data_IF_594787179657
#
_entry.id   IF_594787179657
#
_cell.length_a   1.000
_cell.length_b   1.000
_cell.length_c   1.000
_cell.angle_alpha   90.00
_cell.angle_beta   90.00
_cell.angle_gamma   90.00
#
_symmetry.space_group_name_H-M   'P 1'
#
loop_
_entity.id
_entity.type
_entity.pdbx_description
1 polymer ?
#
# COMPACT_ATOMS: atom_id res chain seq x y z
N UNK A 1 0.89 -5.52 -11.37
CA UNK A 1 2.08 -4.41 -12.13
C UNK A 1 1.63 -3.14 -12.41
N UNK A 2 0.45 -2.78 -12.29
CA UNK A 2 -0.68 -1.34 -12.28
C UNK A 2 -0.20 -0.97 -10.75
N UNK A 3 -0.03 -1.78 -9.13
CA UNK A 3 -0.28 -1.57 -8.23
C UNK A 3 0.65 0.26 -7.71
N UNK A 4 1.20 0.70 -8.68
CA UNK A 4 2.17 1.33 -7.88
C UNK A 4 2.63 3.13 -8.42
N UNK A 5 1.22 3.39 -9.65
CA UNK A 5 1.85 4.57 -10.70
C UNK A 5 0.52 5.77 -9.31
N UNK A 6 1.31 6.27 -8.68
CA UNK A 6 0.21 7.80 -7.93
C UNK A 6 1.17 8.68 -8.58
N UNK A 7 0.09 10.02 -8.79
CA UNK A 7 0.86 10.91 -9.55
C UNK A 7 1.91 11.00 -10.97
N UNK A 8 1.32 9.96 -11.30
CA UNK A 8 2.51 9.46 -12.43
C UNK A 8 3.68 8.88 -12.68
N UNK A 9 4.07 8.56 -11.48
CA UNK A 9 5.09 8.11 -10.91
C UNK A 9 5.05 6.68 -10.11
N UNK A 10 6.04 6.17 -10.22
CA UNK A 10 5.94 4.48 -9.54
C UNK A 10 6.44 4.60 -7.84
N UNK A 11 5.75 4.18 -6.92
CA UNK A 11 5.81 4.39 -5.55
C UNK A 11 7.07 2.84 -5.40
N UNK A 12 8.20 3.63 -5.22
CA UNK A 12 9.14 2.47 -4.78
C UNK A 12 9.67 2.54 -3.08
N UNK A 13 8.88 3.00 -2.32
CA UNK A 13 8.46 3.17 -0.92
C UNK A 13 7.87 3.96 -0.37
N UNK A 14 7.15 3.24 0.52
CA UNK A 14 6.02 4.03 1.53
C UNK A 14 5.83 3.63 3.07
N UNK A 15 5.12 4.42 4.16
CA UNK A 15 5.45 4.00 5.35
C UNK A 15 3.91 4.83 5.91
N UNK A 16 3.80 4.47 6.65
CA UNK A 16 2.08 4.49 7.70
C UNK A 16 2.69 4.79 9.06
N UNK A 17 1.61 6.29 9.66
CA UNK A 17 1.51 6.92 11.03
C UNK A 17 0.75 5.93 11.36
N UNK A 18 0.68 5.35 12.10
CA UNK A 18 -0.40 4.53 13.28
C UNK A 18 -1.38 5.04 14.13
N UNK A 19 -2.48 5.10 14.32
CA UNK A 19 -3.06 6.38 15.24
C UNK A 19 -2.47 6.54 16.85
N UNK A 20 -1.88 5.57 16.87
CA UNK A 20 -0.61 6.14 18.07
C UNK A 20 0.57 7.16 17.69
N UNK A 21 0.60 7.26 16.70
CA UNK A 21 1.41 8.64 16.01
C UNK A 21 2.68 7.77 15.91
N UNK A 22 3.26 6.90 16.02
CA UNK A 22 4.32 6.12 15.40
C UNK A 22 4.29 6.00 14.16
N UNK A 23 5.51 5.81 13.24
CA UNK A 23 5.33 5.70 12.05
C UNK A 23 6.22 4.34 12.33
N UNK A 24 5.54 3.37 10.75
CA UNK A 24 5.98 2.08 10.53
C UNK A 24 7.22 2.26 10.04
N UNK A 25 8.01 0.96 9.46
CA UNK A 25 8.94 1.16 9.02
C UNK A 25 8.42 1.10 7.33
N UNK A 26 9.87 1.63 6.48
CA UNK A 26 9.73 1.44 5.11
C UNK A 26 9.17 0.17 4.51
N UNK A 27 8.06 0.11 3.47
CA UNK A 27 7.52 -0.89 3.05
C UNK A 27 7.89 -0.44 1.40
N UNK A 28 8.32 -1.56 0.84
CA UNK A 28 8.66 -1.70 -0.77
C UNK A 28 7.62 -2.58 -1.55
N UNK A 29 7.32 -2.09 -2.40
CA UNK A 29 5.89 -2.51 -2.88
C UNK A 29 6.44 -4.00 -4.06
N UNK A 30 5.92 -5.30 -3.33
CA UNK A 30 6.57 -6.70 -3.63
C UNK A 30 7.16 -7.33 -3.05
N UNK A 31 8.42 -6.37 -1.80
CA UNK A 31 9.48 -7.09 -1.23
C UNK A 31 8.67 -7.11 0.26
N UNK A 32 8.30 -6.00 1.08
CA UNK A 32 7.65 -6.57 2.68
C UNK A 32 6.42 -6.02 2.66
N UNK A 33 5.56 -5.50 1.95
CA UNK A 33 4.55 -4.83 1.87
C UNK A 33 3.62 -5.46 1.66
N UNK A 34 3.04 -7.02 2.37
CA UNK A 34 2.19 -7.64 2.88
C UNK A 34 1.84 -7.41 4.28
N UNK A 35 0.64 -6.60 5.15
CA UNK A 35 -0.43 -6.97 6.23
C UNK A 35 -0.78 -8.34 6.46
N UNK A 36 -0.20 -8.54 7.60
CA UNK A 36 -0.96 -10.36 8.58
C UNK A 36 -2.64 -10.28 8.45
N UNK A 37 -2.82 -9.19 8.08
CA UNK A 37 -4.29 -9.05 7.51
C UNK A 37 -5.12 -9.78 6.32
N UNK A 38 -5.70 -10.46 6.32
CA UNK A 38 -6.43 -11.11 5.17
C UNK A 38 -7.71 -10.33 4.40
N UNK A 39 -7.72 -9.69 3.23
CA UNK A 39 -9.08 -9.57 2.25
C UNK A 39 -9.78 -10.34 2.85
N UNK A 40 -11.29 -9.66 3.66
CA UNK A 40 -12.29 -10.67 4.05
C UNK A 40 -13.09 -10.83 2.85
N UNK A 41 -13.45 -9.63 2.01
CA UNK A 41 -14.18 -9.79 0.48
C UNK A 41 -13.80 -9.62 -0.97
N UNK A 42 -13.68 -9.90 -2.18
CA UNK A 42 -13.20 -9.49 -2.87
C UNK A 42 -13.78 -8.09 -3.48
N UNK A 43 -12.86 -7.38 -4.35
CA UNK A 43 -13.23 -6.20 -4.57
C UNK A 43 -12.81 -6.04 -6.11
N UNK A 44 -13.78 -5.93 -7.08
CA UNK A 44 -13.30 -5.49 -8.45
C UNK A 44 -13.17 -4.59 -8.88
N UNK A 45 -13.13 -3.30 -8.20
CA UNK A 45 -13.36 -1.58 -7.81
C UNK A 45 -11.72 -1.35 -7.98
N UNK A 46 -11.24 -0.82 -8.44
CA UNK A 46 -10.18 0.19 -8.36
C UNK A 46 -8.84 -0.71 -8.83
N UNK A 47 -8.75 -2.35 -7.96
CA UNK A 47 -7.51 -2.87 -8.33
C UNK A 47 -8.19 -4.40 -7.74
N UNK A 48 -8.23 -5.59 -8.80
CA UNK A 48 -9.02 -6.79 -8.33
C UNK A 48 -8.07 -7.45 -6.84
N UNK A 49 -9.44 -7.12 -5.95
CA UNK A 49 -8.51 -7.64 -4.50
C UNK A 49 -9.07 -9.02 -4.42
N UNK A 50 -8.71 -10.34 -4.15
CA UNK A 50 -9.01 -11.54 -4.17
C UNK A 50 -9.45 -11.51 -2.79
N UNK A 51 -10.79 -12.30 -2.26
CA UNK A 51 -10.66 -12.34 -1.57
C UNK A 51 -9.86 -13.82 -0.99
N UNK A 52 -9.66 -13.59 0.82
CA UNK A 52 -9.10 -14.72 1.61
C UNK A 52 -6.89 -14.76 1.09
N UNK A 53 -6.68 -13.48 0.61
CA UNK A 53 -5.85 -13.09 0.26
C UNK A 53 -4.79 -12.14 1.19
N UNK A 54 -3.53 -12.29 1.14
CA UNK A 54 -2.92 -10.94 1.95
C UNK A 54 -3.31 -9.55 1.74
N UNK A 55 -3.62 -8.81 2.44
CA UNK A 55 -3.65 -7.76 2.43
C UNK A 55 -2.39 -7.06 2.50
N UNK A 56 -2.40 -5.82 1.41
CA UNK A 56 -0.91 -4.83 1.65
C UNK A 56 -1.14 -3.71 2.34
N UNK A 57 -0.19 -3.66 3.21
CA UNK A 57 0.28 -2.25 4.21
C UNK A 57 -0.55 -1.08 3.58
N UNK A 58 -0.66 -0.92 2.23
CA UNK A 58 -1.10 0.67 1.74
C UNK A 58 -2.43 0.58 1.30
N UNK A 59 -3.34 -0.77 2.24
CA UNK A 59 -4.49 -0.28 2.15
C UNK A 59 -5.22 0.79 3.28
N UNK A 60 -4.30 0.81 4.56
CA UNK A 60 -4.30 1.51 5.72
C UNK A 60 -4.44 3.18 5.31
N UNK A 61 -4.29 3.70 3.67
CA UNK A 61 -3.86 4.91 2.87
C UNK A 61 -5.46 5.74 3.19
N UNK A 62 -6.07 4.67 3.38
CA UNK A 62 -7.71 5.51 3.41
C UNK A 62 -8.26 6.25 4.56
N UNK A 63 -7.06 5.77 5.53
CA UNK A 63 -7.37 5.75 7.65
C UNK A 63 -6.58 6.34 8.12
N UNK A 64 -5.19 6.70 7.06
CA UNK A 64 -3.78 7.13 8.10
C UNK A 64 -3.15 7.59 7.42
N UNK A 65 -2.68 8.86 8.37
CA UNK A 65 -1.28 9.47 7.31
C UNK A 65 0.20 8.41 6.80
N UNK A 66 -0.21 8.97 5.59
CA UNK A 66 0.95 8.05 5.18
C UNK A 66 2.42 9.09 4.30
N UNK A 67 3.16 8.29 3.93
CA UNK A 67 4.49 9.23 3.28
C UNK A 67 5.05 8.13 2.19
N UNK A 68 5.62 8.32 0.59
CA UNK A 68 5.71 7.58 0.05
C UNK A 68 6.88 8.48 -0.80
N UNK A 69 7.96 7.38 -1.71
CA UNK A 69 9.25 7.81 -2.64
C UNK A 69 8.30 7.27 -3.74
N UNK A 70 8.58 8.35 -4.52
CA UNK A 70 7.89 8.17 -6.07
C UNK A 70 8.99 8.30 -7.05
N UNK A 71 9.32 7.04 -8.02
CA UNK A 71 10.02 7.45 -9.50
C UNK A 71 9.01 8.24 -10.35
N UNK A 72 9.35 9.03 -10.74
CA UNK A 72 8.48 9.69 -12.07
C UNK A 72 9.51 9.41 -12.99
N UNK A 73 9.05 9.24 -14.21
CA UNK A 73 9.78 9.02 -15.69
C UNK A 73 9.68 10.39 -16.08
N UNK A 74 11.13 10.86 -16.53
CA UNK A 74 11.27 12.10 -17.17
C UNK A 74 10.60 12.53 -18.65
#
# INVERSE_FOLDING_TARGET
MADQVIEGGRIIAYRIQWFAGGWSGWFAPGLNDLDIKFNVNASPCALPVKAKSLRRWWSYFYDHIHEFIICKPN
#
